data_IF_917665283905
#
_entry.id   IF_917665283905
#
_cell.length_a   1.000
_cell.length_b   1.000
_cell.length_c   1.000
_cell.angle_alpha   90.00
_cell.angle_beta   90.00
_cell.angle_gamma   90.00
#
_symmetry.space_group_name_H-M   'P 1'
#
loop_
_entity.id
_entity.type
_entity.pdbx_description
1 polymer ?
#
# COMPACT_ATOMS: atom_id res chain seq x y z
N UNK A 1 0.44 2.17 -14.77
CA UNK A 1 0.32 1.51 -15.10
C UNK A 1 0.80 0.66 -13.90
N UNK A 2 0.68 0.02 -13.39
CA UNK A 2 1.55 -1.80 -12.65
C UNK A 2 3.02 -1.66 -13.30
N UNK A 3 3.83 -2.12 -12.07
CA UNK A 3 5.80 -2.50 -12.69
C UNK A 3 5.30 -3.95 -13.85
N UNK A 4 5.19 -4.10 -14.60
CA UNK A 4 5.10 -5.67 -15.18
C UNK A 4 7.01 -6.57 -14.87
N UNK A 5 7.53 -5.85 -13.78
CA UNK A 5 8.68 -7.30 -13.05
C UNK A 5 7.59 -7.40 -11.89
N UNK A 6 5.97 -6.97 -11.78
CA UNK A 6 5.84 -7.68 -10.81
C UNK A 6 4.25 -8.32 -11.05
N UNK A 7 3.73 -7.85 -12.09
CA UNK A 7 2.57 -8.29 -13.02
C UNK A 7 2.56 -8.46 -13.75
N UNK A 8 1.99 -9.47 -14.31
CA UNK A 8 1.61 -9.65 -15.56
C UNK A 8 0.19 -9.02 -15.96
N UNK A 9 0.19 -8.14 -17.30
CA UNK A 9 -0.84 -7.52 -18.16
C UNK A 9 -1.71 -8.35 -19.02
N UNK A 10 -2.71 -8.47 -18.82
CA UNK A 10 -3.68 -9.08 -19.28
C UNK A 10 -3.30 -8.54 -20.99
N UNK A 11 -4.17 -8.86 -21.73
CA UNK A 11 -4.83 -8.31 -23.26
C UNK A 11 -5.55 -7.08 -22.89
N UNK A 12 -5.78 -6.27 -24.02
CA UNK A 12 -7.13 -5.75 -23.90
C UNK A 12 -8.55 -6.19 -23.88
N UNK A 13 -9.21 -5.51 -23.15
CA UNK A 13 -10.57 -5.93 -22.55
C UNK A 13 -11.54 -5.22 -23.64
N UNK A 14 -12.14 -6.01 -24.10
CA UNK A 14 -13.48 -5.27 -25.11
C UNK A 14 -14.64 -4.88 -24.18
N UNK A 15 -14.82 -3.31 -24.73
CA UNK A 15 -16.04 -2.43 -23.48
C UNK A 15 -17.04 -3.32 -23.32
N UNK A 16 -17.58 -4.31 -24.27
CA UNK A 16 -18.80 -5.61 -23.45
C UNK A 16 -18.58 -6.18 -22.51
N UNK A 17 -17.15 -7.11 -22.22
CA UNK A 17 -16.79 -7.65 -21.26
C UNK A 17 -16.48 -6.74 -20.16
N UNK A 18 -16.07 -5.17 -20.18
CA UNK A 18 -16.06 -5.02 -19.62
C UNK A 18 -17.57 -4.35 -18.73
N UNK A 19 -18.28 -4.08 -19.21
CA UNK A 19 -20.08 -3.82 -19.10
C UNK A 19 -20.30 -5.52 -17.86
N UNK A 20 -20.43 -5.96 -18.69
CA UNK A 20 -20.48 -7.45 -17.90
C UNK A 20 -20.02 -7.81 -16.58
N UNK A 21 -18.55 -7.55 -16.47
CA UNK A 21 -17.62 -7.84 -15.72
C UNK A 21 -18.02 -6.87 -14.71
N UNK A 22 -17.61 -5.49 -14.67
CA UNK A 22 -18.37 -4.39 -13.76
C UNK A 22 -19.86 -4.05 -12.97
N UNK A 23 -20.52 -4.80 -13.98
CA UNK A 23 -22.04 -4.54 -13.53
C UNK A 23 -22.65 -3.01 -13.97
N UNK A 24 -21.64 -2.66 -15.09
CA UNK A 24 -22.00 -1.33 -15.40
C UNK A 24 -22.63 -1.00 -16.60
N UNK A 25 -23.35 0.50 -17.22
CA UNK A 25 -23.73 0.62 -18.15
C UNK A 25 -23.03 2.20 -18.82
N UNK A 26 -23.81 2.47 -20.44
CA UNK A 26 -22.84 3.15 -20.51
C UNK A 26 -23.67 4.22 -20.51
N UNK A 27 -23.52 6.20 -20.52
CA UNK A 27 -24.33 6.99 -20.83
C UNK A 27 -24.87 6.69 -22.17
N UNK A 28 -26.21 7.06 -22.85
CA UNK A 28 -26.64 7.19 -23.80
C UNK A 28 -25.87 7.55 -24.57
N UNK A 29 -25.86 7.44 -25.95
CA UNK A 29 -25.44 7.96 -26.94
C UNK A 29 -23.94 8.11 -27.65
N UNK A 30 -22.99 7.18 -26.70
CA UNK A 30 -22.12 6.79 -27.06
C UNK A 30 -21.96 5.55 -28.41
N UNK A 31 -20.60 6.05 -28.97
CA UNK A 31 -20.43 4.82 -30.13
C UNK A 31 -19.36 4.33 -29.62
N UNK A 32 -20.57 2.59 -28.85
CA UNK A 32 -19.13 1.57 -28.44
C UNK A 32 -18.50 0.92 -29.36
N UNK A 33 -18.48 0.81 -30.75
CA UNK A 33 -18.20 0.17 -31.64
C UNK A 33 -16.67 -0.33 -31.13
N UNK A 34 -15.88 -1.36 -31.11
CA UNK A 34 -14.27 -1.32 -30.94
C UNK A 34 -13.54 -0.73 -29.89
N UNK A 35 -14.24 -0.24 -28.99
CA UNK A 35 -13.76 0.08 -27.51
C UNK A 35 -13.12 -0.66 -27.27
N UNK A 36 -11.76 -0.20 -26.26
CA UNK A 36 -11.19 -1.30 -25.55
C UNK A 36 -10.12 -1.14 -24.36
N UNK A 37 -10.34 -1.45 -23.47
CA UNK A 37 -9.63 -1.22 -22.16
C UNK A 37 -8.51 -1.56 -22.12
N UNK A 38 -7.30 -1.17 -21.83
CA UNK A 38 -6.09 -1.13 -21.51
C UNK A 38 -5.34 -1.35 -20.45
N UNK A 39 -6.04 -0.92 -19.57
CA UNK A 39 -5.51 -0.50 -18.18
C UNK A 39 -6.78 0.14 -17.55
N UNK A 40 -5.84 0.04 -16.16
CA UNK A 40 -6.76 0.69 -15.01
C UNK A 40 -5.57 1.70 -14.41
N UNK A 41 -6.28 2.52 -13.60
CA UNK A 41 -5.11 4.02 -13.26
C UNK A 41 -6.15 4.97 -12.44
N UNK A 42 -6.00 5.58 -11.54
CA UNK A 42 -6.34 6.42 -10.92
C UNK A 42 -6.68 7.93 -11.72
N UNK A 43 -7.45 8.43 -11.68
CA UNK A 43 -8.11 10.15 -12.16
C UNK A 43 -7.26 10.64 -12.45
N UNK A 44 -6.45 10.62 -11.57
CA UNK A 44 -4.74 12.02 -11.87
C UNK A 44 -4.17 11.98 -12.95
N UNK A 45 -4.04 10.61 -13.43
CA UNK A 45 -2.52 10.08 -14.30
C UNK A 45 -3.15 8.98 -15.13
N UNK A 46 -4.49 8.91 -15.54
CA UNK A 46 -5.16 7.96 -16.46
C UNK A 46 -5.29 8.23 -17.54
N UNK A 47 -4.85 7.95 -18.83
CA UNK A 47 -4.60 8.42 -19.92
C UNK A 47 -5.97 7.55 -20.78
N UNK A 48 -5.78 7.83 -22.35
CA UNK A 48 -6.93 7.34 -22.89
C UNK A 48 -7.88 6.05 -23.08
N UNK A 49 -6.34 4.92 -22.76
CA UNK A 49 -6.73 3.58 -22.79
C UNK A 49 -7.24 3.09 -21.47
N UNK A 50 -7.15 4.00 -20.57
CA UNK A 50 -7.10 3.55 -18.61
C UNK A 50 -8.63 3.55 -18.53
N UNK A 51 -9.21 2.83 -17.66
CA UNK A 51 -10.19 2.95 -16.68
C UNK A 51 -10.23 3.66 -15.55
N UNK A 52 -10.72 4.43 -15.34
CA UNK A 52 -10.60 5.32 -13.44
C UNK A 52 -11.82 5.16 -12.83
N UNK A 53 -11.93 5.40 -11.39
CA UNK A 53 -13.41 5.12 -11.09
C UNK A 53 -13.10 6.66 -9.98
N UNK A 54 -14.57 7.13 -9.81
CA UNK A 54 -14.79 8.40 -8.81
C UNK A 54 -15.97 7.72 -7.91
N UNK A 55 -15.95 7.81 -6.46
CA UNK A 55 -16.50 7.58 -5.14
C UNK A 55 -16.33 8.73 -4.10
N UNK A 56 -15.31 9.35 -4.52
CA UNK A 56 -15.34 10.39 -3.61
C UNK A 56 -15.43 12.19 -3.80
N UNK A 57 -15.99 12.73 -2.94
CA UNK A 57 -16.28 14.12 -3.39
C UNK A 57 -14.95 15.09 -3.49
N UNK A 58 -13.54 14.57 -2.58
CA UNK A 58 -12.74 15.25 -2.49
C UNK A 58 -11.64 14.89 -3.79
N UNK A 59 -12.23 13.99 -4.66
CA UNK A 59 -11.47 13.70 -6.30
C UNK A 59 -12.11 14.60 -7.40
N UNK A 60 -13.19 15.52 -6.73
CA UNK A 60 -13.95 15.46 -7.95
C UNK A 60 -13.45 16.46 -8.83
N UNK A 61 -12.62 17.37 -8.21
CA UNK A 61 -11.88 18.20 -9.50
C UNK A 61 -10.71 17.50 -10.56
N UNK A 62 -10.22 15.96 -10.12
CA UNK A 62 -9.51 15.14 -10.46
C UNK A 62 -10.40 14.49 -11.42
N UNK A 63 -11.68 14.35 -11.14
CA UNK A 63 -12.35 13.67 -12.86
C UNK A 63 -13.03 14.63 -13.58
N UNK A 64 -12.76 15.95 -13.24
CA UNK A 64 -13.18 17.10 -13.88
C UNK A 64 -11.88 17.49 -14.85
N UNK A 65 -10.61 16.51 -14.84
CA UNK A 65 -9.62 17.09 -15.46
C UNK A 65 -8.85 15.76 -15.84
N UNK A 66 -9.83 14.67 -15.70
CA UNK A 66 -8.89 13.35 -16.39
C UNK A 66 -8.98 13.17 -17.46
N UNK A 67 -7.91 12.54 -18.09
CA UNK A 67 -7.67 12.51 -19.36
C UNK A 67 -7.85 10.70 -19.65
N UNK A 68 -8.82 9.89 -18.66
CA UNK A 68 -9.00 8.64 -18.87
C UNK A 68 -10.06 8.24 -20.04
N UNK A 69 -9.69 7.02 -20.05
CA UNK A 69 -11.14 6.93 -21.51
C UNK A 69 -12.26 6.73 -21.17
N UNK A 70 -12.15 5.52 -19.85
CA UNK A 70 -13.32 5.20 -19.43
C UNK A 70 -13.50 5.75 -17.74
N UNK A 71 -14.46 6.22 -17.39
CA UNK A 71 -14.75 6.46 -15.81
C UNK A 71 -16.11 5.92 -15.42
N UNK A 72 -15.62 4.99 -13.94
CA UNK A 72 -16.72 4.34 -13.39
C UNK A 72 -17.32 5.37 -12.29
N UNK A 73 -18.15 5.97 -12.76
CA UNK A 73 -19.10 7.35 -11.71
C UNK A 73 -20.65 6.84 -11.70
N UNK A 74 -20.84 7.38 -10.21
CA UNK A 74 -22.22 6.60 -9.82
C UNK A 74 -23.59 8.47 -11.46
N UNK A 75 -24.41 7.53 -11.40
CA UNK A 75 -25.47 7.88 -12.35
C UNK A 75 -25.78 10.02 -11.60
N UNK A 76 -25.52 10.18 -10.86
CA UNK A 76 -25.87 11.72 -10.27
C UNK A 76 -23.68 12.30 -10.77
N UNK A 77 -23.03 11.58 -11.15
CA UNK A 77 -21.79 12.11 -11.08
C UNK A 77 -21.56 12.15 -12.84
N UNK A 78 -22.36 11.57 -13.64
CA UNK A 78 -22.20 12.12 -15.33
C UNK A 78 -21.93 13.35 -15.59
N UNK A 79 -22.56 14.58 -15.75
CA UNK A 79 -22.37 15.56 -15.60
C UNK A 79 -20.94 16.34 -15.41
N UNK A 80 -20.08 15.82 -14.35
CA UNK A 80 -18.73 15.92 -13.93
C UNK A 80 -17.94 15.14 -14.83
N UNK A 81 -18.56 14.20 -15.99
CA UNK A 81 -17.39 13.37 -16.66
C UNK A 81 -16.65 13.92 -17.72
N UNK A 82 -15.40 14.62 -18.09
CA UNK A 82 -15.30 14.94 -19.79
C UNK A 82 -16.19 14.28 -20.60
N UNK A 83 -15.89 15.46 -21.58
CA UNK A 83 -16.81 14.82 -22.82
C UNK A 83 -15.81 13.69 -23.47
N UNK A 84 -14.54 13.39 -23.52
CA UNK A 84 -13.89 12.97 -24.10
C UNK A 84 -13.60 11.74 -23.69
N UNK A 85 -14.02 11.41 -22.36
CA UNK A 85 -14.50 10.55 -21.28
C UNK A 85 -15.66 9.33 -21.37
N UNK A 86 -15.72 7.93 -21.51
CA UNK A 86 -17.18 7.66 -21.65
C UNK A 86 -16.91 7.27 -19.95
N UNK A 87 -18.30 7.69 -19.54
CA UNK A 87 -18.68 7.67 -18.23
C UNK A 87 -19.03 5.61 -18.65
N UNK A 88 -19.11 5.14 -17.69
CA UNK A 88 -19.52 3.91 -17.40
C UNK A 88 -19.87 4.02 -16.08
N UNK A 89 -21.36 3.55 -16.10
CA UNK A 89 -22.52 4.04 -14.65
C UNK A 89 -22.57 2.92 -14.16
N UNK A 90 -22.04 2.75 -12.83
CA UNK A 90 -22.59 1.70 -11.81
C UNK A 90 -22.93 2.15 -10.69
N UNK A 91 -23.62 1.44 -9.72
CA UNK A 91 -24.21 1.06 -8.20
C UNK A 91 -22.51 1.31 -7.44
N UNK A 92 -21.51 0.68 -7.88
CA UNK A 92 -20.37 0.65 -6.54
C UNK A 92 -19.04 1.01 -7.80
N UNK A 93 -18.75 2.16 -8.22
CA UNK A 93 -17.82 2.47 -9.05
C UNK A 93 -16.16 2.12 -8.53
N UNK A 94 -15.88 1.90 -7.09
CA UNK A 94 -14.76 1.47 -6.65
C UNK A 94 -14.54 -0.24 -7.34
N UNK A 95 -16.08 -0.83 -6.53
CA UNK A 95 -15.88 -2.42 -6.47
C UNK A 95 -16.11 -2.77 -8.12
N UNK A 96 -16.71 -2.14 -9.14
CA UNK A 96 -16.43 -1.71 -10.57
C UNK A 96 -15.15 -2.25 -11.09
N UNK A 97 -14.14 -0.85 -10.77
CA UNK A 97 -12.74 -0.88 -10.93
C UNK A 97 -12.03 -2.07 -10.69
N UNK A 98 -12.37 -2.65 -9.27
CA UNK A 98 -11.63 -3.74 -8.76
C UNK A 98 -11.39 -4.83 -9.60
N UNK A 99 -13.09 -4.95 -9.84
CA UNK A 99 -13.40 -6.11 -10.57
C UNK A 99 -12.36 -6.09 -11.91
N UNK A 100 -12.14 -4.67 -12.96
CA UNK A 100 -11.36 -5.23 -13.96
C UNK A 100 -10.43 -4.76 -13.40
N UNK A 101 -9.48 -3.98 -12.82
CA UNK A 101 -8.12 -3.84 -12.26
C UNK A 101 -7.68 -5.80 -12.54
N UNK A 102 -8.43 -6.94 -11.35
CA UNK A 102 -8.06 -8.11 -11.01
C UNK A 102 -8.07 -9.28 -12.31
N UNK A 103 -9.00 -8.60 -13.25
CA UNK A 103 -8.58 -8.95 -14.46
C UNK A 103 -7.25 -8.72 -15.58
N UNK A 104 -7.66 -7.47 -15.44
CA UNK A 104 -6.23 -7.11 -16.20
C UNK A 104 -4.71 -7.31 -15.81
N UNK A 105 -5.01 -7.59 -13.94
CA UNK A 105 -3.40 -7.46 -13.36
C UNK A 105 -3.47 -8.89 -12.59
N UNK A 106 -2.23 -9.76 -12.86
CA UNK A 106 -2.20 -10.71 -12.22
C UNK A 106 -0.40 -10.70 -11.32
N UNK A 107 -0.52 -10.56 -9.93
CA UNK A 107 1.04 -10.71 -9.58
C UNK A 107 1.27 -11.80 -10.06
N UNK A 108 2.57 -11.39 -10.64
CA UNK A 108 3.70 -12.57 -10.71
C UNK A 108 4.42 -13.34 -9.51
N UNK A 109 4.52 -14.77 -9.73
CA UNK A 109 4.37 -15.45 -8.71
C UNK A 109 6.04 -16.71 -9.42
N UNK A 110 6.72 -17.02 -8.22
CA UNK A 110 8.01 -18.38 -8.38
C UNK A 110 7.16 -19.22 -9.53
N UNK A 111 7.65 -19.11 -10.55
CA UNK A 111 7.35 -20.37 -11.24
C UNK A 111 8.66 -21.14 -11.71
N UNK A 112 8.42 -22.83 -11.61
CA UNK A 112 9.40 -24.07 -12.21
C UNK A 112 9.72 -24.58 -10.79
N UNK A 113 10.30 -25.58 -11.20
CA UNK A 113 11.03 -26.38 -10.41
C UNK A 113 12.51 -26.10 -9.48
N UNK A 114 12.68 -24.92 -9.85
CA UNK A 114 14.57 -24.76 -9.50
C UNK A 114 14.20 -23.57 -8.38
N UNK A 115 15.05 -23.62 -7.19
CA UNK A 115 14.57 -22.54 -5.96
C UNK A 115 15.03 -21.74 -6.39
N UNK A 116 16.43 -21.31 -7.23
CA UNK A 116 16.85 -19.81 -7.70
C UNK A 116 16.53 -20.00 -9.33
N UNK A 117 15.60 -19.29 -9.81
CA UNK A 117 14.97 -19.17 -11.69
C UNK A 117 16.75 -18.90 -12.11
N UNK A 118 16.56 -19.25 -13.82
CA UNK A 118 17.69 -18.88 -14.50
C UNK A 118 17.60 -17.55 -15.04
N UNK A 119 16.36 -16.65 -14.84
CA UNK A 119 16.57 -15.62 -15.30
C UNK A 119 17.39 -14.27 -14.00
N UNK A 120 16.76 -14.95 -12.52
CA UNK A 120 17.81 -14.09 -11.34
C UNK A 120 18.99 -13.79 -11.73
N UNK A 121 19.60 -12.55 -11.44
CA UNK A 121 20.69 -11.69 -10.98
C UNK A 121 21.41 -11.70 -9.92
N UNK A 122 22.21 -12.70 -9.50
CA UNK A 122 22.88 -12.60 -8.42
C UNK A 122 24.53 -12.25 -8.62
N UNK A 123 24.59 -11.05 -8.10
CA UNK A 123 26.09 -10.32 -8.16
C UNK A 123 27.51 -11.18 -7.65
N UNK A 124 28.51 -11.25 -7.33
CA UNK A 124 29.77 -11.95 -6.98
C UNK A 124 29.30 -11.55 -5.66
N UNK A 125 29.46 -12.40 -4.61
CA UNK A 125 30.04 -12.76 -3.20
C UNK A 125 28.47 -12.42 -2.90
N UNK A 126 27.58 -12.61 -3.51
CA UNK A 126 26.16 -12.91 -2.58
C UNK A 126 26.43 -14.26 -1.70
N UNK A 127 25.76 -14.76 -0.94
CA UNK A 127 25.69 -15.53 0.03
C UNK A 127 23.97 -16.02 0.32
N UNK A 128 23.87 -17.02 -0.13
CA UNK A 128 22.58 -17.95 0.01
C UNK A 128 22.55 -18.75 1.49
N UNK A 129 21.59 -18.63 2.43
CA UNK A 129 21.42 -19.76 2.72
C UNK A 129 20.46 -21.14 2.10
N UNK A 130 20.46 -22.13 3.21
CA UNK A 130 19.40 -23.38 2.70
C UNK A 130 18.28 -23.07 2.31
N UNK A 131 17.56 -23.42 0.89
CA UNK A 131 16.32 -23.53 1.03
C UNK A 131 16.14 -21.75 0.46
N UNK A 132 17.04 -21.21 -0.04
CA UNK A 132 16.54 -19.59 -0.03
C UNK A 132 15.91 -19.69 -1.72
N UNK A 133 14.67 -19.09 -2.03
CA UNK A 133 13.78 -19.07 -3.41
C UNK A 133 14.15 -17.43 -3.68
N UNK A 134 14.78 -17.79 -4.93
CA UNK A 134 14.82 -16.16 -5.94
C UNK A 134 14.12 -16.54 -7.77
N UNK A 135 12.81 -15.53 -7.41
CA UNK A 135 12.42 -15.60 -8.61
C UNK A 135 12.59 -15.37 -9.51
N UNK A 136 11.70 -15.07 -11.11
CA UNK A 136 12.33 -14.51 -12.09
C UNK A 136 12.78 -12.95 -12.40
N UNK A 137 13.68 -12.94 -12.64
CA UNK A 137 14.23 -11.62 -12.83
C UNK A 137 14.56 -11.03 -12.18
N UNK A 138 14.80 -11.02 -10.85
CA UNK A 138 15.31 -10.89 -9.32
C UNK A 138 16.49 -10.82 -9.40
N UNK A 139 16.94 -9.77 -8.93
CA UNK A 139 19.00 -8.70 -9.01
C UNK A 139 18.97 -8.58 -7.48
N UNK A 140 20.04 -9.06 -6.92
CA UNK A 140 20.50 -8.70 -5.56
C UNK A 140 22.10 -8.86 -5.88
N UNK A 141 22.37 -7.78 -4.86
CA UNK A 141 23.91 -6.93 -5.45
C UNK A 141 24.59 -7.49 -4.32
N UNK A 142 25.95 -7.10 -5.05
CA UNK A 142 27.20 -7.41 -4.17
C UNK A 142 26.86 -7.74 -2.78
N UNK A 143 27.86 -8.48 -2.12
CA UNK A 143 28.06 -8.94 -0.27
C UNK A 143 26.88 -9.32 0.12
N UNK A 144 25.67 -9.18 -0.41
CA UNK A 144 24.29 -9.53 0.37
C UNK A 144 24.79 -10.64 1.09
N UNK A 145 23.70 -10.72 1.90
CA UNK A 145 23.64 -12.56 3.37
C UNK A 145 21.82 -12.64 2.65
N UNK A 146 21.76 -13.67 2.47
CA UNK A 146 20.10 -14.12 2.44
C UNK A 146 19.99 -15.17 3.40
N UNK A 147 19.30 -15.26 4.15
CA UNK A 147 19.26 -16.41 5.20
C UNK A 147 18.31 -17.26 4.69
N UNK A 148 18.54 -18.62 5.29
CA UNK A 148 17.52 -19.70 5.27
C UNK A 148 16.15 -19.63 4.91
N UNK A 149 15.72 -20.19 3.96
CA UNK A 149 14.43 -20.45 3.47
C UNK A 149 13.27 -18.50 3.59
N UNK A 150 14.27 -18.25 3.20
CA UNK A 150 13.53 -16.71 2.47
C UNK A 150 13.08 -17.04 0.80
N UNK A 151 12.41 -16.11 0.67
CA UNK A 151 12.09 -16.47 -0.75
C UNK A 151 11.55 -14.77 -1.04
N UNK A 152 12.43 -15.07 -2.45
CA UNK A 152 12.81 -13.30 -3.09
C UNK A 152 11.78 -13.32 -4.60
N UNK A 153 10.95 -13.09 -4.21
CA UNK A 153 9.54 -12.99 -5.58
C UNK A 153 10.12 -11.99 -6.38
N UNK A 154 9.61 -12.36 -8.03
CA UNK A 154 9.70 -12.29 -9.00
C UNK A 154 10.13 -10.66 -9.35
N UNK A 155 11.02 -10.01 -10.35
CA UNK A 155 11.37 -8.58 -10.39
C UNK A 155 11.93 -7.81 -9.18
N UNK A 156 12.26 -8.81 -8.29
CA UNK A 156 12.69 -7.83 -6.68
C UNK A 156 13.72 -7.50 -6.81
N UNK A 157 14.37 -6.32 -6.63
CA UNK A 157 15.38 -5.43 -6.37
C UNK A 157 15.97 -5.71 -5.23
N UNK A 158 17.74 -6.29 -5.08
CA UNK A 158 18.43 -6.02 -3.34
C UNK A 158 19.32 -5.69 -3.55
N UNK A 159 19.89 -4.24 -2.95
CA UNK A 159 21.27 -3.65 -2.90
C UNK A 159 21.86 -4.91 -2.61
N UNK A 160 23.05 -3.67 -2.14
CA UNK A 160 24.55 -4.23 -1.72
C UNK A 160 24.78 -4.16 -0.40
N UNK A 161 25.56 -4.79 -0.15
CA UNK A 161 25.46 -5.08 0.81
C UNK A 161 24.05 -5.48 2.23
N UNK A 162 23.33 -5.99 2.03
CA UNK A 162 22.07 -6.61 2.56
C UNK A 162 22.07 -7.72 3.26
N UNK A 163 21.29 -7.68 4.47
CA UNK A 163 21.09 -8.72 5.09
C UNK A 163 20.10 -8.90 5.38
N UNK A 164 19.38 -10.03 4.63
CA UNK A 164 17.87 -10.73 5.22
C UNK A 164 17.62 -12.02 5.88
N UNK A 165 17.09 -11.74 7.21
CA UNK A 165 17.38 -12.68 7.68
C UNK A 165 16.14 -14.20 7.19
N UNK A 166 16.45 -15.36 7.94
CA UNK A 166 15.58 -16.36 7.89
C UNK A 166 13.96 -15.95 7.63
N UNK A 167 13.47 -17.22 6.39
CA UNK A 167 11.95 -17.09 6.84
C UNK A 167 11.70 -15.63 6.56
N UNK A 168 12.02 -14.74 5.40
CA UNK A 168 11.04 -13.53 5.14
C UNK A 168 10.76 -13.30 4.00
N UNK A 169 9.80 -13.10 3.41
CA UNK A 169 9.06 -12.81 2.17
C UNK A 169 9.50 -11.80 1.61
N UNK A 170 9.43 -11.27 0.46
CA UNK A 170 9.84 -10.14 -0.28
C UNK A 170 9.02 -10.24 -1.89
N UNK A 171 8.11 -9.50 -1.85
CA UNK A 171 7.33 -9.46 -3.16
C UNK A 171 7.40 -7.87 -3.70
N UNK A 172 7.08 -7.38 -4.76
CA UNK A 172 6.60 -6.50 -5.28
C UNK A 172 7.95 -5.41 -4.70
N UNK A 173 9.02 -5.45 -4.09
CA UNK A 173 9.89 -4.58 -3.79
C UNK A 173 11.15 -4.33 -4.09
N UNK A 174 11.75 -2.97 -3.79
CA UNK A 174 13.02 -2.30 -4.05
C UNK A 174 13.45 -2.18 -3.58
N UNK A 175 14.65 -2.35 -2.80
CA UNK A 175 15.37 -2.26 -1.50
C UNK A 175 16.81 -2.04 -2.49
N UNK A 176 17.33 -0.44 -1.40
CA UNK A 176 18.56 -0.17 -1.43
C UNK A 176 19.35 -0.76 -0.68
N UNK A 177 20.80 0.23 -0.43
CA UNK A 177 22.00 -0.24 -0.34
C UNK A 177 21.96 -0.73 1.18
N UNK A 178 22.82 -1.47 1.98
CA UNK A 178 23.11 -1.27 3.39
C UNK A 178 21.60 -1.74 3.81
N UNK A 179 20.46 -2.39 3.51
CA UNK A 179 19.48 -2.60 4.55
C UNK A 179 19.19 -3.72 5.47
N UNK A 180 18.74 -3.99 6.49
CA UNK A 180 18.67 -5.06 7.91
C UNK A 180 17.43 -5.32 7.55
N UNK A 181 16.83 -6.73 7.37
CA UNK A 181 15.91 -7.11 7.48
C UNK A 181 16.02 -8.45 8.38
N UNK A 182 15.77 -8.43 9.49
CA UNK A 182 15.46 -9.50 10.28
C UNK A 182 14.59 -10.49 10.13
N UNK A 183 14.38 -11.80 11.01
CA UNK A 183 14.20 -13.03 10.52
C UNK A 183 12.23 -13.02 10.35
N UNK A 184 11.74 -13.36 9.52
CA UNK A 184 9.65 -13.35 9.38
C UNK A 184 9.40 -12.37 9.09
N UNK A 185 10.38 -11.25 8.36
CA UNK A 185 9.57 -10.05 7.90
C UNK A 185 8.84 -10.25 6.83
N UNK A 186 7.66 -9.43 6.52
CA UNK A 186 7.03 -9.52 5.27
C UNK A 186 6.80 -8.27 4.18
N UNK A 187 7.15 -8.06 3.25
CA UNK A 187 7.57 -7.06 2.74
C UNK A 187 6.77 -6.81 1.63
N UNK A 188 6.40 -6.14 0.89
CA UNK A 188 5.23 -5.92 -0.04
C UNK A 188 3.88 -7.00 -0.81
N UNK A 189 3.51 -7.45 0.67
CA UNK A 189 2.51 -8.19 0.54
C UNK A 189 1.12 -7.48 0.01
N UNK A 190 0.40 -7.64 -0.28
CA UNK A 190 -0.99 -6.95 -0.29
C UNK A 190 -1.81 -6.24 0.73
N UNK A 191 -1.85 -4.78 0.79
CA UNK A 191 -2.79 -4.28 1.89
C UNK A 191 -3.34 -4.52 1.82
N UNK A 192 -4.62 -4.44 2.85
CA UNK A 192 -5.96 -4.21 3.23
C UNK A 192 -7.06 -3.19 2.81
N UNK A 193 -7.29 -3.34 1.37
CA UNK A 193 -8.40 -3.09 0.40
C UNK A 193 -9.77 -3.80 -0.02
N UNK A 194 -10.86 -2.76 0.65
CA UNK A 194 -11.49 -3.42 0.43
C UNK A 194 -12.89 -2.91 -0.04
N UNK A 195 -13.21 -3.29 -1.10
CA UNK A 195 -14.65 -2.63 -1.72
C UNK A 195 -15.99 -3.77 -1.69
N UNK A 196 -17.42 -3.10 -2.22
CA UNK A 196 -18.69 -3.87 -2.26
C UNK A 196 -19.34 -3.72 -3.43
N UNK A 197 -20.04 -4.60 -3.40
CA UNK A 197 -21.23 -4.62 -4.54
C UNK A 197 -22.30 -4.99 -4.23
N UNK A 198 -23.43 -5.26 -4.94
CA UNK A 198 -24.77 -6.56 -4.73
C UNK A 198 -24.05 -8.04 -4.68
N UNK A 199 -23.19 -8.49 -4.78
CA UNK A 199 -22.33 -9.46 -4.37
C UNK A 199 -21.78 -10.35 -3.38
N UNK A 200 -21.53 -9.10 -2.71
CA UNK A 200 -20.22 -9.25 -1.09
C UNK A 200 -19.40 -7.72 -1.55
N UNK A 201 -18.46 -8.21 -1.04
CA UNK A 201 -17.01 -7.54 -0.38
C UNK A 201 -16.21 -8.36 -1.49
N UNK A 202 -15.70 -7.18 -2.32
CA UNK A 202 -14.56 -7.74 -2.91
C UNK A 202 -13.30 -6.97 -2.56
N UNK A 203 -11.59 -7.64 -2.82
CA UNK A 203 -10.62 -7.06 -2.34
C UNK A 203 -9.74 -6.18 -3.61
N UNK A 204 -9.86 -4.92 -3.14
CA UNK A 204 -9.29 -3.63 -3.94
C UNK A 204 -7.83 -4.12 -4.38
N UNK A 205 -7.21 -4.95 -5.93
CA UNK A 205 -6.07 -4.65 -6.37
C UNK A 205 -5.44 -4.11 -5.57
N UNK A 206 -4.23 -4.44 -5.22
CA UNK A 206 -2.98 -3.34 -4.85
C UNK A 206 -2.05 -3.84 -6.08
N UNK A 207 -1.79 -2.36 -6.46
CA UNK A 207 -1.04 -2.32 -7.59
C UNK A 207 0.23 -2.29 -7.68
N UNK A 208 0.84 -1.59 -6.44
CA UNK A 208 2.46 -0.62 -6.15
C UNK A 208 3.07 -1.62 -6.10
N UNK A 209 4.26 -0.95 -5.15
CA UNK A 209 5.38 -1.20 -5.01
C UNK A 209 5.64 -1.21 -3.29
N UNK A 210 6.87 -1.94 -2.89
CA UNK A 210 7.51 -1.48 -1.91
C UNK A 210 8.64 -0.78 -2.02
N UNK A 211 9.37 -0.07 -1.71
CA UNK A 211 10.71 0.89 -1.82
C UNK A 211 11.67 1.23 -0.27
N UNK A 212 12.21 0.20 -0.10
CA UNK A 212 13.01 0.72 1.47
C UNK A 212 14.14 1.17 0.61
N UNK A 213 14.34 2.36 1.24
CA UNK A 213 16.14 3.14 0.40
C UNK A 213 17.04 2.56 1.92
N UNK A 214 18.52 3.42 1.12
CA UNK A 214 19.29 3.08 1.93
C UNK A 214 19.38 3.07 3.49
N UNK A 215 20.31 2.00 3.87
CA UNK A 215 20.25 1.71 5.54
C UNK A 215 19.15 1.97 6.48
N UNK A 216 17.83 1.20 5.40
CA UNK A 216 16.58 0.66 6.31
C UNK A 216 17.02 -0.18 7.39
N UNK A 217 16.64 -0.80 8.70
CA UNK A 217 16.23 -1.76 9.62
C UNK A 217 14.91 -2.05 9.72
N UNK A 218 14.57 -3.26 9.20
CA UNK A 218 13.38 -3.84 10.16
C UNK A 218 13.35 -4.99 10.44
N UNK A 219 12.83 -4.71 11.88
CA UNK A 219 12.53 -6.03 12.99
C UNK A 219 11.80 -7.42 12.83
N UNK A 220 12.07 -7.82 13.54
CA UNK A 220 11.20 -9.35 13.02
C UNK A 220 9.67 -9.48 13.27
N UNK A 221 9.14 -10.15 11.93
CA UNK A 221 7.67 -10.97 11.90
C UNK A 221 7.17 -8.88 11.84
N UNK A 222 7.47 -7.84 11.42
CA UNK A 222 7.40 -7.12 10.63
C UNK A 222 7.00 -6.95 9.15
N UNK A 223 5.32 -6.47 8.99
CA UNK A 223 4.69 -6.13 7.45
C UNK A 223 5.36 -4.84 7.14
N UNK A 224 5.17 -5.05 5.83
CA UNK A 224 5.39 -3.44 4.99
C UNK A 224 4.23 -3.97 3.94
N UNK A 225 3.25 -3.06 3.48
CA UNK A 225 2.30 -3.45 2.16
C UNK A 225 2.67 -2.73 1.34
N UNK A 226 2.26 -3.75 0.18
CA UNK A 226 2.72 -2.67 -1.27
C UNK A 226 1.47 -1.33 -1.03
N UNK A 227 1.81 -0.51 -1.77
CA UNK A 227 0.71 0.64 -2.46
C UNK A 227 -0.49 -0.06 -3.14
N UNK A 228 -1.94 0.92 -2.77
CA UNK A 228 -2.66 0.00 -3.39
C UNK A 228 -2.38 0.81 -5.29
N UNK A 229 -2.07 2.05 -5.74
CA UNK A 229 -1.23 1.68 -6.93
C UNK A 229 -0.02 3.07 -6.79
N UNK A 230 -0.04 3.62 -6.45
CA UNK A 230 1.33 4.69 -5.77
C UNK A 230 2.35 3.59 -4.87
N UNK A 231 3.26 4.19 -4.33
CA UNK A 231 4.29 2.78 -3.51
C UNK A 231 4.50 3.27 -2.37
N UNK A 232 4.52 2.28 -0.64
CA UNK A 232 4.56 2.73 -0.22
C UNK A 232 6.20 2.49 0.35
N UNK A 233 6.62 3.99 0.97
CA UNK A 233 7.87 3.90 0.88
C UNK A 233 8.45 3.98 2.22
N UNK A 234 9.91 3.66 2.53
CA UNK A 234 10.76 3.89 4.11
C UNK A 234 11.66 4.62 3.71
N UNK A 235 11.79 5.92 4.16
CA UNK A 235 13.16 6.91 3.79
C UNK A 235 14.03 5.89 4.73
N UNK A 236 15.34 6.60 3.81
CA UNK A 236 16.91 6.41 4.54
C UNK A 236 17.04 6.01 5.70
N UNK A 237 18.12 5.11 6.21
CA UNK A 237 18.24 5.32 7.51
C UNK A 237 17.43 5.03 8.82
N UNK A 238 16.38 4.88 8.22
CA UNK A 238 14.52 4.53 9.26
C UNK A 238 15.01 3.60 10.14
N UNK A 239 14.29 3.10 11.14
CA UNK A 239 14.68 1.59 12.32
C UNK A 239 13.52 1.44 12.21
N UNK A 240 12.77 0.11 11.94
CA UNK A 240 11.75 -0.46 12.49
C UNK A 240 11.55 -1.12 13.12
N UNK A 241 11.17 -1.51 14.32
CA UNK A 241 11.34 -2.60 15.23
C UNK A 241 10.26 -3.74 15.12
N UNK A 242 10.19 -4.64 15.61
CA UNK A 242 9.17 -6.28 15.76
C UNK A 242 7.82 -5.70 15.38
N UNK A 243 7.54 -6.56 15.30
CA UNK A 243 6.07 -6.80 14.75
C UNK A 243 4.90 -5.82 14.46
N UNK A 244 5.62 -4.70 13.62
CA UNK A 244 5.46 -3.38 13.13
C UNK A 244 4.43 -3.36 11.85
N UNK A 245 3.12 -3.09 12.01
CA UNK A 245 2.69 -3.10 10.48
C UNK A 245 2.35 -1.53 9.82
N UNK A 246 3.37 -1.54 8.64
CA UNK A 246 3.33 -0.47 7.59
C UNK A 246 2.05 -0.56 6.67
N UNK A 247 1.21 0.04 6.82
CA UNK A 247 0.12 -0.56 5.92
C UNK A 247 0.13 0.43 4.55
N UNK A 248 -1.16 -0.30 3.64
CA UNK A 248 -0.17 0.64 2.16
C UNK A 248 -0.07 2.11 1.75
N UNK A 249 0.47 2.72 1.27
CA UNK A 249 0.70 3.61 0.34
C UNK A 249 1.40 4.76 1.79
N UNK A 250 1.83 4.00 2.68
CA UNK A 250 2.21 4.96 3.56
C UNK A 250 3.69 5.76 3.38
N UNK A 251 4.26 6.46 3.11
CA UNK A 251 5.42 6.95 3.33
C UNK A 251 5.96 8.12 4.81
N UNK A 252 7.35 7.09 5.13
CA UNK A 252 7.97 7.15 6.08
C UNK A 252 9.01 8.34 5.26
N UNK A 253 9.50 9.43 5.79
CA UNK A 253 10.67 10.15 5.33
C UNK A 253 12.45 9.41 5.96
N UNK A 254 12.96 10.18 6.17
CA UNK A 254 14.57 9.89 6.76
C UNK A 254 14.59 9.60 8.13
N UNK A 255 15.41 8.84 8.42
CA UNK A 255 15.43 8.99 9.90
C UNK A 255 14.38 8.46 10.85
N UNK A 256 13.70 7.83 10.22
CA UNK A 256 11.92 7.77 11.20
C UNK A 256 12.42 6.73 11.92
N UNK A 257 11.56 6.34 13.32
CA UNK A 257 12.00 5.52 14.38
C UNK A 257 10.47 4.98 14.80
N UNK A 258 10.22 4.01 14.63
CA UNK A 258 9.23 2.84 15.13
C UNK A 258 9.20 1.73 15.82
N UNK A 259 8.59 1.87 17.41
CA UNK A 259 9.08 0.63 18.49
C UNK A 259 8.23 -0.11 17.78
N UNK A 260 8.49 -1.27 18.78
CA UNK A 260 7.83 -2.46 18.34
C UNK A 260 5.87 -2.81 18.69
N UNK A 261 5.22 -3.37 17.64
CA UNK A 261 3.98 -3.35 18.10
C UNK A 261 3.07 -2.27 17.33
N UNK A 262 3.28 -1.37 17.14
CA UNK A 262 3.17 -0.05 16.47
C UNK A 262 2.50 -0.33 15.01
N UNK A 263 1.94 0.71 15.01
CA UNK A 263 0.82 0.08 12.87
C UNK A 263 0.35 1.16 13.10
N UNK A 264 0.34 1.69 11.52
CA UNK A 264 0.64 2.67 10.65
C UNK A 264 -0.40 2.57 9.90
N UNK A 265 -1.61 3.23 9.42
CA UNK A 265 -2.85 2.84 8.49
C UNK A 265 -2.43 3.56 7.62
N UNK A 266 -3.16 3.01 6.41
CA UNK A 266 -3.15 3.29 4.77
C UNK A 266 -3.06 5.07 4.83
N UNK A 267 -1.99 5.55 3.61
CA UNK A 267 -1.83 6.50 3.29
C UNK A 267 -1.56 7.42 4.21
N UNK A 268 -0.54 7.14 5.24
CA UNK A 268 -0.43 7.72 6.44
C UNK A 268 0.95 8.34 5.66
N UNK A 269 1.72 10.13 5.97
CA UNK A 269 2.81 10.84 5.53
C UNK A 269 3.54 11.06 6.76
N UNK A 270 4.65 10.71 6.96
CA UNK A 270 5.25 10.94 8.22
C UNK A 270 6.58 11.56 7.59
N UNK A 271 7.10 12.87 8.28
CA UNK A 271 8.12 13.32 8.06
C UNK A 271 9.60 13.40 8.85
N UNK A 272 10.57 13.30 7.95
CA UNK A 272 11.75 13.33 8.54
C UNK A 272 12.16 12.82 10.21
N UNK A 273 12.98 12.37 10.28
CA UNK A 273 13.37 12.51 12.22
C UNK A 273 11.86 11.66 13.05
N UNK A 274 10.71 11.50 12.50
CA UNK A 274 9.64 11.18 13.67
C UNK A 274 9.99 10.20 14.60
N UNK A 275 9.47 9.75 15.22
CA UNK A 275 9.73 8.96 16.74
C UNK A 275 8.37 8.42 17.08
N UNK A 276 7.81 7.00 17.14
CA UNK A 276 6.23 6.06 17.67
C UNK A 276 7.23 5.71 18.82
N UNK A 277 6.91 5.16 19.66
CA UNK A 277 6.91 4.88 20.76
C UNK A 277 6.12 3.27 20.90
N UNK A 278 6.79 2.20 21.19
CA UNK A 278 5.80 0.66 21.15
C UNK A 278 4.47 0.83 21.22
N UNK A 279 3.88 0.50 20.66
CA UNK A 279 2.07 -0.07 20.30
C UNK A 279 1.71 1.49 20.17
N UNK A 280 2.17 2.29 19.42
CA UNK A 280 1.18 3.31 19.11
C UNK A 280 0.86 3.18 17.36
N UNK A 281 -0.86 3.51 17.94
CA UNK A 281 -1.49 3.40 16.15
C UNK A 281 -1.31 5.23 15.33
N UNK A 282 -2.03 4.83 13.94
CA UNK A 282 -2.36 6.30 13.37
C UNK A 282 -3.22 5.64 12.70
N UNK A 283 -4.51 6.78 12.68
CA UNK A 283 -5.02 6.30 11.61
C UNK A 283 -4.88 6.64 10.13
N UNK A 284 -5.74 6.43 9.11
CA UNK A 284 -5.82 6.36 8.14
C UNK A 284 -5.30 7.81 7.16
N UNK A 285 -4.49 8.89 6.17
CA UNK A 285 -4.74 9.41 5.72
C UNK A 285 -4.26 10.61 6.93
N UNK A 286 -3.12 10.52 7.91
CA UNK A 286 -2.56 11.52 8.30
C UNK A 286 -0.97 11.90 7.85
N UNK A 287 -1.11 13.15 8.67
CA UNK A 287 0.02 13.71 8.08
C UNK A 287 1.04 14.00 9.60
N UNK A 288 2.26 12.94 9.74
CA UNK A 288 2.95 12.96 10.65
C UNK A 288 3.99 14.47 10.88
N UNK A 289 4.47 15.47 11.17
CA UNK A 289 5.52 16.53 10.78
C UNK A 289 6.89 15.85 11.41
N UNK A 290 8.18 16.46 10.59
CA UNK A 290 9.07 16.01 10.59
C UNK A 290 9.57 16.17 12.23
N UNK A 291 10.35 15.73 12.57
CA UNK A 291 10.82 15.44 14.51
C UNK A 291 9.51 15.39 15.31
N UNK A 292 8.12 15.11 14.86
CA UNK A 292 6.87 14.75 15.64
C UNK A 292 7.00 13.19 16.28
N UNK A 293 6.74 13.55 17.69
CA UNK A 293 6.72 12.10 18.67
C UNK A 293 5.67 11.85 18.92
N UNK A 294 5.19 10.34 18.74
CA UNK A 294 4.22 9.93 19.05
C UNK A 294 4.46 9.29 20.46
N UNK A 295 3.80 9.16 21.76
CA UNK A 295 4.15 8.65 22.73
C UNK A 295 3.54 6.80 22.45
N UNK A 296 4.15 6.19 23.29
CA UNK A 296 3.35 4.63 23.73
C UNK A 296 2.39 4.69 24.23
N UNK A 297 1.81 3.59 23.15
CA UNK A 297 0.76 3.61 23.52
C UNK A 297 -0.88 4.63 22.64
N UNK A 298 0.38 5.77 22.39
CA UNK A 298 -0.98 6.43 21.72
C UNK A 298 -1.42 6.35 20.41
N UNK A 299 -2.86 6.71 20.32
CA UNK A 299 -3.53 6.59 18.90
C UNK A 299 -3.73 7.87 18.43
N UNK A 300 -3.53 8.27 17.43
CA UNK A 300 -3.69 9.79 16.83
C UNK A 300 -4.35 9.71 15.40
N UNK A 301 -5.43 10.48 16.05
CA UNK A 301 -6.56 10.62 15.38
C UNK A 301 -6.55 12.36 14.32
N UNK A 302 -5.68 13.08 13.82
CA UNK A 302 -5.49 14.07 13.54
C UNK A 302 -3.93 14.33 13.11
N UNK A 303 -3.06 15.43 11.78
CA UNK A 303 -1.97 15.62 12.02
C UNK A 303 -1.78 16.09 12.79
N UNK A 304 -0.68 15.57 13.41
CA UNK A 304 0.69 15.95 14.55
C UNK A 304 1.88 17.01 13.69
N UNK A 305 1.53 18.51 13.70
CA UNK A 305 2.50 19.70 13.87
C UNK A 305 3.85 18.70 14.06
N UNK A 306 5.19 19.17 13.06
CA UNK A 306 6.25 19.31 12.74
C UNK A 306 7.33 19.39 14.39
N UNK A 307 7.49 18.43 15.38
CA UNK A 307 8.71 18.54 16.52
C UNK A 307 7.40 18.98 17.98
N UNK A 308 6.46 18.53 17.70
CA UNK A 308 5.42 18.31 18.33
C UNK A 308 5.47 17.10 18.92
N UNK A 309 5.16 16.95 20.57
CA UNK A 309 5.06 15.47 21.25
C UNK A 309 3.61 15.25 21.59
N UNK A 310 3.13 14.08 21.24
CA UNK A 310 1.65 13.66 20.84
C UNK A 310 1.52 12.28 21.93
N UNK A 311 0.91 12.65 22.84
CA UNK A 311 0.59 11.43 23.91
C UNK A 311 -0.68 11.08 24.42
N UNK A 312 -0.76 9.36 24.68
CA UNK A 312 -1.98 9.17 25.04
C UNK A 312 -2.13 7.94 26.36
N UNK A 313 -3.11 7.02 26.82
CA UNK A 313 -3.39 7.08 28.01
C UNK A 313 -2.04 6.30 28.42
N UNK A 314 -1.52 6.89 29.46
CA UNK A 314 -0.59 5.79 30.71
C UNK A 314 -1.19 4.63 31.37
N UNK A 315 -0.79 4.04 31.89
CA UNK A 315 -1.27 2.81 33.21
C UNK A 315 -0.94 3.56 34.21
N UNK A 316 -2.67 3.55 35.29
CA UNK A 316 -2.42 3.93 36.03
C UNK A 316 -3.09 2.52 37.10
N UNK A 317 -2.75 3.16 38.74
CA UNK A 317 -3.42 2.31 39.54
C UNK A 317 -4.66 2.29 39.23
N UNK A 318 -5.32 1.06 38.86
CA UNK A 318 -7.12 0.65 39.16
C UNK A 318 -7.96 1.27 39.62
N UNK A 319 -7.72 1.69 40.70
CA UNK A 319 -8.43 2.98 41.77
C UNK A 319 -8.39 4.20 40.92
N UNK A 320 -7.57 4.46 41.02
CA UNK A 320 -7.39 5.83 40.40
C UNK A 320 -7.72 6.05 38.72
N UNK A 321 -7.74 4.93 38.02
CA UNK A 321 -8.23 4.95 36.18
C UNK A 321 -9.29 5.43 36.35
N UNK A 322 -10.54 3.73 37.61
CA UNK A 322 -11.88 4.17 37.35
C UNK A 322 -12.46 5.76 38.03
N UNK A 323 -11.34 5.82 39.22
CA UNK A 323 -11.74 7.44 39.49
C UNK A 323 -12.34 8.67 38.53
N UNK A 324 -10.75 8.53 38.23
CA UNK A 324 -10.80 9.37 36.60
C UNK A 324 -12.04 9.68 35.79
N UNK A 325 -12.13 8.28 35.19
CA UNK A 325 -12.92 7.46 33.93
C UNK A 325 -14.15 8.34 35.10
N UNK A 326 -15.03 7.82 36.20
CA UNK A 326 -16.16 8.24 36.79
C UNK A 326 -16.26 9.99 36.88
N UNK A 327 -15.37 10.52 36.77
CA UNK A 327 -15.20 11.88 37.12
C UNK A 327 -15.47 12.67 35.50
N UNK A 328 -14.44 11.96 34.68
CA UNK A 328 -14.63 12.65 33.26
C UNK A 328 -16.45 12.27 32.99
N UNK A 329 -16.77 11.29 33.03
CA UNK A 329 -18.06 10.54 32.72
C UNK A 329 -19.40 11.96 32.95
N UNK A 330 -19.45 12.31 34.56
CA UNK A 330 -19.97 13.18 35.34
C UNK A 330 -20.19 14.42 34.66
N UNK A 331 -18.69 14.93 34.56
CA UNK A 331 -18.52 16.41 34.03
C UNK A 331 -19.09 16.47 32.56
N UNK A 332 -18.90 15.24 31.37
CA UNK A 332 -19.22 15.64 30.48
C UNK A 332 -20.98 15.46 30.09
N UNK A 333 -21.58 14.53 31.38
CA UNK A 333 -23.21 15.13 30.93
C UNK A 333 -23.78 15.98 32.05
N UNK A 334 -22.93 17.03 32.64
CA UNK A 334 -23.26 18.22 33.38
C UNK A 334 -23.46 19.51 32.25
N UNK A 335 -22.58 19.25 31.01
CA UNK A 335 -23.16 20.42 29.93
C UNK A 335 -23.92 20.04 28.78
N UNK A 336 -24.76 19.88 29.44
CA UNK A 336 -26.36 19.06 28.60
C UNK A 336 -27.64 19.33 29.12
N UNK A 337 -27.73 20.68 30.39
CA UNK A 337 -28.38 21.29 30.67
C UNK A 337 -28.46 22.52 30.61
#
# INVERSE_FOLDING_TARGET
MPDQRFFDVASEIDLDDVLGLAFATVSSGADLTARRVNGCAPLSVAGQGDAAYFSDRRYLENLRRTRAGFAFVHEADIDHVPEQTLALVTRSPQASWSRLAAKLYTPRRHEGPQAIHPTARIEEGVTLGVGVIVGQGAEIGRGSHIEAYTVIGPGCQIGRNCYIGAHATIYCALIGDGVHLASGVRIGEAGFGVSGDHEGLIDVPQLGRVILQDHVSIGAGTCVDRGAYDDTVIGEASKIDNMVQIAHNVKLGRNVIVAAHSGLSGSVQVGDGAMFGGRAGVIDHIDIGAGAKVAAGAVVFKDVPAGQMWSGFPAKPSRQFLRETAWLSKAATKDKG
#
